data_IF_757887345365
#
_entry.id   IF_757887345365
#
_cell.length_a   1.000
_cell.length_b   1.000
_cell.length_c   1.000
_cell.angle_alpha   90.00
_cell.angle_beta   90.00
_cell.angle_gamma   90.00
#
_symmetry.space_group_name_H-M   'P 1'
#
loop_
_entity.id
_entity.type
_entity.pdbx_description
1 polymer ?
#
# COMPACT_ATOMS: atom_id res chain seq x y z
N UNK A 1 -7.83 32.94 26.83
CA UNK A 1 -7.61 32.39 25.20
C UNK A 1 -6.43 32.38 25.37
N UNK A 2 -6.12 31.32 24.36
CA UNK A 2 -4.57 30.88 24.44
C UNK A 2 -3.92 31.89 23.37
N UNK A 3 -2.78 32.18 23.97
CA UNK A 3 -1.33 32.91 23.23
C UNK A 3 -1.62 32.32 21.83
N UNK A 4 -1.52 31.24 21.11
CA UNK A 4 -1.57 30.98 19.97
C UNK A 4 -2.49 31.04 19.59
N UNK A 5 -3.76 31.29 20.01
CA UNK A 5 -4.88 31.30 18.97
C UNK A 5 -4.46 32.52 18.44
N UNK A 6 -5.22 32.10 16.98
CA UNK A 6 -4.87 33.25 15.76
C UNK A 6 -5.45 34.39 16.14
N UNK A 7 -6.44 35.18 16.92
CA UNK A 7 -7.00 36.12 17.41
C UNK A 7 -5.44 36.65 18.15
N UNK A 8 -5.17 35.92 19.36
CA UNK A 8 -4.08 36.73 19.93
C UNK A 8 -2.67 36.79 19.52
N UNK A 9 -2.24 36.24 18.24
CA UNK A 9 -1.42 36.19 17.30
C UNK A 9 -1.35 37.14 16.96
N UNK A 10 -2.91 38.08 16.51
CA UNK A 10 -2.83 39.13 15.36
C UNK A 10 -2.79 40.00 16.24
N UNK A 11 -3.21 40.58 17.38
CA UNK A 11 -3.63 41.35 18.87
C UNK A 11 -2.08 41.85 18.96
N UNK A 12 -1.04 40.50 18.99
CA UNK A 12 0.12 40.37 19.41
C UNK A 12 0.99 41.44 17.88
N UNK A 13 0.73 40.84 16.63
CA UNK A 13 1.18 41.43 15.79
C UNK A 13 0.78 43.10 15.42
N UNK A 14 -0.78 43.38 15.87
CA UNK A 14 -0.84 44.67 16.14
C UNK A 14 0.07 45.46 16.59
N UNK A 15 0.07 44.93 17.89
CA UNK A 15 1.10 45.72 19.26
C UNK A 15 2.44 45.95 18.48
N UNK A 16 3.22 45.05 17.43
CA UNK A 16 4.28 45.64 17.25
C UNK A 16 4.30 46.56 15.81
N UNK A 17 3.05 46.15 15.11
CA UNK A 17 3.23 47.26 14.09
C UNK A 17 2.67 48.44 14.51
N UNK A 18 2.20 48.74 15.21
CA UNK A 18 1.61 50.01 16.25
C UNK A 18 2.68 50.67 16.59
N UNK A 19 3.82 50.07 17.41
CA UNK A 19 5.32 50.72 17.73
C UNK A 19 6.35 50.57 16.25
N UNK A 20 5.87 49.82 15.57
CA UNK A 20 6.86 50.10 14.38
C UNK A 20 6.73 51.18 13.41
N UNK A 21 5.55 51.79 13.51
CA UNK A 21 4.53 52.70 12.66
C UNK A 21 4.31 54.12 13.25
N UNK A 22 4.36 54.22 14.61
CA UNK A 22 3.93 55.11 15.90
C UNK A 22 2.83 55.38 15.70
N UNK A 23 1.62 54.43 15.29
CA UNK A 23 0.24 54.85 15.29
C UNK A 23 -0.42 54.33 16.56
N UNK A 24 -1.41 54.65 16.61
CA UNK A 24 -2.35 53.82 17.81
C UNK A 24 -2.81 52.55 17.60
N UNK A 25 -2.68 51.86 18.76
CA UNK A 25 -2.79 50.76 18.69
C UNK A 25 -4.09 49.67 18.37
N UNK A 26 -5.46 50.53 18.67
CA UNK A 26 -6.67 50.39 17.63
C UNK A 26 -6.79 51.09 15.99
N UNK A 27 -5.96 51.95 15.38
CA UNK A 27 -5.58 51.88 14.02
C UNK A 27 -4.71 50.65 13.77
N UNK A 28 -3.74 50.19 14.59
CA UNK A 28 -3.00 48.96 13.84
C UNK A 28 -4.12 47.91 13.49
N UNK A 29 -4.67 47.63 15.19
CA UNK A 29 -5.75 46.34 14.76
C UNK A 29 -7.04 46.52 13.55
N UNK A 30 -7.35 47.87 13.21
CA UNK A 30 -8.37 47.97 12.11
C UNK A 30 -7.59 47.89 10.99
N UNK A 31 -6.05 47.64 11.00
CA UNK A 31 -5.25 47.66 9.44
C UNK A 31 -5.23 46.17 9.16
N UNK A 32 -4.82 45.23 10.37
CA UNK A 32 -4.71 43.44 10.52
C UNK A 32 -5.90 43.16 10.30
N UNK A 33 -6.90 43.58 10.41
CA UNK A 33 -8.47 43.19 10.00
C UNK A 33 -8.74 43.22 8.95
N UNK A 34 -8.14 44.97 8.10
CA UNK A 34 -8.74 45.07 6.65
C UNK A 34 -7.23 44.10 6.03
N UNK A 35 -6.27 43.90 6.13
CA UNK A 35 -5.63 42.70 5.52
C UNK A 35 -5.84 41.60 5.71
N UNK A 36 -6.35 41.16 6.72
CA UNK A 36 -7.14 39.94 6.94
C UNK A 36 -8.32 39.62 6.11
N UNK A 37 -8.57 40.62 4.87
CA UNK A 37 -10.03 40.82 4.39
C UNK A 37 -11.36 40.68 5.16
N UNK A 38 -11.06 41.17 6.92
CA UNK A 38 -12.60 41.96 7.27
C UNK A 38 -12.69 43.27 6.93
N UNK A 39 -14.49 43.32 7.28
CA UNK A 39 -14.56 44.75 7.61
C UNK A 39 -14.22 45.66 8.34
N UNK A 40 -14.26 44.86 9.60
CA UNK A 40 -13.78 45.69 11.01
C UNK A 40 -12.95 44.54 12.01
N UNK A 41 -12.46 45.40 13.00
CA UNK A 41 -11.44 44.44 13.91
C UNK A 41 -12.73 43.77 14.66
N UNK A 42 -13.90 44.17 14.74
CA UNK A 42 -15.28 43.32 15.65
C UNK A 42 -15.74 42.36 15.12
N UNK A 43 -15.79 42.57 13.28
CA UNK A 43 -16.20 40.85 12.82
C UNK A 43 -14.83 39.88 12.69
N UNK A 44 -14.13 40.17 12.50
CA UNK A 44 -12.77 39.56 12.95
C UNK A 44 -12.58 38.94 14.32
N UNK A 45 -13.01 39.42 15.00
CA UNK A 45 -13.37 38.88 17.05
C UNK A 45 -14.01 38.57 16.80
N UNK A 46 -15.51 38.26 16.25
CA UNK A 46 -17.06 37.68 16.06
C UNK A 46 -16.34 36.64 15.44
N UNK A 47 -15.58 36.04 14.01
CA UNK A 47 -15.50 35.35 13.47
C UNK A 47 -14.34 34.50 14.46
N UNK A 48 -13.32 34.79 15.15
CA UNK A 48 -12.58 33.73 15.85
C UNK A 48 -13.66 33.69 17.12
N UNK A 49 -14.09 33.85 17.55
CA UNK A 49 -15.05 33.06 18.50
C UNK A 49 -16.11 32.02 18.10
N UNK A 50 -16.69 32.16 17.04
CA UNK A 50 -17.60 31.17 16.15
C UNK A 50 -16.48 30.10 15.18
N UNK A 51 -15.92 30.35 15.03
CA UNK A 51 -14.74 30.11 13.89
C UNK A 51 -13.18 30.43 14.21
N UNK A 52 -12.56 29.31 15.27
CA UNK A 52 -11.20 30.02 15.68
C UNK A 52 -10.02 29.84 14.41
N UNK A 53 -10.57 29.13 13.26
CA UNK A 53 -9.75 28.53 12.37
C UNK A 53 -10.21 28.92 11.29
N UNK A 54 -10.66 29.96 10.89
CA UNK A 54 -11.55 30.28 9.69
C UNK A 54 -10.62 30.56 8.69
N UNK A 55 -10.38 30.86 7.38
CA UNK A 55 -9.10 30.27 6.41
C UNK A 55 -8.87 31.73 6.46
N UNK A 56 -9.47 33.36 6.46
CA UNK A 56 -8.90 34.34 6.84
C UNK A 56 -7.83 34.65 8.27
N UNK A 57 -8.61 34.26 8.94
CA UNK A 57 -7.93 34.14 11.01
C UNK A 57 -6.37 33.51 10.39
N UNK A 58 -6.54 32.10 9.83
CA UNK A 58 -4.99 31.09 9.89
C UNK A 58 -4.00 31.80 9.14
N UNK A 59 -5.09 32.32 7.80
CA UNK A 59 -3.98 32.67 6.36
C UNK A 59 -3.08 33.67 7.23
N UNK A 60 -3.56 34.87 7.78
CA UNK A 60 -2.88 36.17 8.40
C UNK A 60 -2.34 35.87 9.76
N UNK A 61 -2.67 35.00 10.86
CA UNK A 61 -1.89 34.71 12.25
C UNK A 61 -0.70 33.94 11.67
N UNK A 62 -1.20 32.24 10.98
CA UNK A 62 -0.57 31.42 10.78
C UNK A 62 0.65 31.26 9.65
N UNK A 63 0.38 32.61 8.59
CA UNK A 63 0.86 32.04 7.32
C UNK A 63 0.18 31.37 6.22
N UNK A 64 -0.58 30.19 6.67
CA UNK A 64 -1.12 29.05 5.72
C UNK A 64 -2.68 29.44 5.66
N UNK A 65 -3.21 29.08 4.66
CA UNK A 65 -4.48 28.91 4.67
C UNK A 65 -5.48 27.52 4.47
N UNK A 66 -4.44 25.76 5.01
CA UNK A 66 -4.50 24.77 5.30
C UNK A 66 -3.41 24.54 6.88
N UNK A 67 -3.50 24.03 7.93
CA UNK A 67 -2.83 23.93 8.64
C UNK A 67 -1.60 22.70 8.10
N UNK A 68 -2.25 21.97 6.97
CA UNK A 68 -1.37 20.78 6.18
C UNK A 68 -0.01 21.53 5.53
N UNK A 69 -0.32 22.51 4.80
CA UNK A 69 0.32 23.57 4.08
C UNK A 69 2.06 23.54 5.10
N UNK A 70 1.51 23.71 6.46
CA UNK A 70 2.38 24.73 7.37
C UNK A 70 3.79 23.62 7.17
N UNK A 71 3.86 22.58 6.74
CA UNK A 71 4.70 21.65 6.75
C UNK A 71 5.73 22.33 5.66
N UNK A 72 5.05 22.77 4.53
CA UNK A 72 6.08 23.52 3.84
C UNK A 72 6.46 24.95 3.84
N UNK A 73 6.26 25.55 5.38
CA UNK A 73 6.71 26.76 5.02
C UNK A 73 7.86 27.10 5.79
N UNK A 74 8.81 27.97 6.35
CA UNK A 74 9.51 28.77 6.87
C UNK A 74 10.74 27.59 6.32
N UNK A 75 11.73 27.66 7.40
CA UNK A 75 12.66 26.24 7.29
C UNK A 75 12.49 24.72 7.77
N UNK A 76 10.97 23.90 8.02
CA UNK A 76 10.77 23.35 8.09
C UNK A 76 11.30 22.37 7.08
N UNK A 77 10.71 22.03 6.19
CA UNK A 77 11.45 21.32 5.25
C UNK A 77 13.00 20.91 5.01
N UNK A 78 14.01 21.82 5.86
CA UNK A 78 15.24 21.72 5.99
C UNK A 78 15.51 20.90 7.21
N UNK A 79 14.75 21.46 8.06
CA UNK A 79 14.86 20.55 9.54
C UNK A 79 13.97 18.86 9.39
N UNK A 80 13.35 19.18 8.46
CA UNK A 80 12.90 17.51 8.41
C UNK A 80 13.89 16.84 7.42
N UNK A 81 14.74 17.62 6.43
CA UNK A 81 15.45 16.69 5.68
C UNK A 81 16.40 16.14 6.60
N UNK A 82 17.25 17.02 7.65
CA UNK A 82 18.26 17.14 8.11
C UNK A 82 18.05 15.97 9.75
N UNK A 83 16.61 15.76 10.16
CA UNK A 83 16.26 14.78 10.92
C UNK A 83 15.73 13.31 10.39
N UNK A 84 15.59 13.63 8.67
CA UNK A 84 15.38 12.01 8.14
C UNK A 84 16.60 11.70 7.96
N UNK A 85 17.81 12.64 7.65
CA UNK A 85 18.89 11.84 7.73
C UNK A 85 19.69 11.35 8.44
N UNK A 86 19.15 11.99 9.63
CA UNK A 86 20.05 10.99 11.11
C UNK A 86 19.12 10.32 11.09
N UNK A 87 17.98 10.37 11.49
CA UNK A 87 17.26 8.78 11.99
C UNK A 87 17.47 7.84 10.70
N UNK A 88 17.49 7.91 9.47
CA UNK A 88 18.18 6.82 8.37
C UNK A 88 19.20 6.94 7.93
N UNK A 89 20.19 6.98 8.72
CA UNK A 89 21.49 7.11 8.32
C UNK A 89 22.34 5.64 8.14
N UNK A 90 21.79 4.79 9.16
CA UNK A 90 21.93 3.41 8.79
C UNK A 90 21.15 2.82 7.67
N UNK A 91 20.15 3.13 7.60
CA UNK A 91 19.67 2.57 6.26
C UNK A 91 19.96 2.92 4.77
N UNK A 92 20.11 4.36 4.86
CA UNK A 92 21.17 5.24 3.16
C UNK A 92 22.45 4.21 3.41
N UNK A 93 22.76 3.66 4.53
CA UNK A 93 24.51 3.42 4.44
C UNK A 93 24.17 1.76 4.09
N UNK A 94 22.80 1.22 4.31
CA UNK A 94 22.91 -0.02 3.67
C UNK A 94 23.13 -0.59 2.26
N UNK A 95 22.10 1.19 1.33
CA UNK A 95 21.12 1.71 0.17
C UNK A 95 22.50 1.68 0.02
N UNK A 96 22.36 1.33 -1.67
CA UNK A 96 23.74 1.81 -2.91
C UNK A 96 23.20 3.29 -3.29
N UNK A 97 23.10 4.22 -2.41
CA UNK A 97 22.51 5.62 -3.17
C UNK A 97 22.74 6.26 -2.20
N UNK A 98 22.59 7.98 -2.78
CA UNK A 98 23.43 9.45 -1.90
C UNK A 98 22.41 10.04 -2.33
N UNK A 99 22.86 11.41 -1.89
CA UNK A 99 21.94 12.42 -2.01
C UNK A 99 20.61 12.45 -1.74
N UNK A 100 19.58 11.80 -0.62
CA UNK A 100 18.73 11.72 -0.81
C UNK A 100 17.86 13.19 -0.42
N UNK A 101 16.74 12.76 -0.46
CA UNK A 101 16.06 14.41 -0.97
C UNK A 101 14.29 14.03 -0.38
N UNK A 102 13.56 14.78 -0.15
CA UNK A 102 12.01 14.34 -0.09
C UNK A 102 11.57 14.18 -1.67
N UNK A 103 11.04 13.45 -1.96
CA UNK A 103 10.49 13.74 -3.26
C UNK A 103 9.13 13.81 -3.22
N UNK A 104 8.46 13.28 -2.27
CA UNK A 104 6.72 13.62 -2.17
C UNK A 104 6.72 13.70 -0.85
N UNK A 105 5.88 14.66 -0.88
CA UNK A 105 5.41 14.19 0.26
C UNK A 105 3.82 15.16 1.26
N UNK A 106 2.93 14.41 1.61
CA UNK A 106 1.32 14.72 1.49
C UNK A 106 0.74 14.38 3.24
N UNK A 107 0.31 15.38 3.70
CA UNK A 107 0.05 15.83 5.04
C UNK A 107 -1.56 14.87 5.02
N UNK A 108 -1.92 14.19 6.00
CA UNK A 108 -3.10 13.60 5.78
C UNK A 108 -4.24 14.42 6.56
N UNK A 109 -3.57 14.41 7.92
CA UNK A 109 -4.21 15.31 9.30
C UNK A 109 -3.62 16.16 9.77
N UNK A 110 -4.54 17.23 10.75
CA UNK A 110 -3.64 18.09 10.88
C UNK A 110 -4.67 18.50 12.53
N UNK A 111 -3.91 18.59 13.22
CA UNK A 111 -4.49 18.73 14.92
C UNK A 111 -3.74 19.65 15.72
N UNK A 112 -4.57 20.99 15.69
CA UNK A 112 -3.83 22.24 15.82
C UNK A 112 -4.28 22.71 17.55
N UNK A 113 -3.31 22.52 18.64
CA UNK A 113 -3.10 23.04 19.75
C UNK A 113 -2.84 24.34 20.31
N UNK A 114 -4.11 25.54 19.85
CA UNK A 114 -3.87 26.67 20.30
C UNK A 114 -3.25 27.05 21.39
N UNK A 115 -3.47 25.95 22.59
CA UNK A 115 -2.89 26.41 23.99
C UNK A 115 -1.04 26.26 23.87
N UNK A 116 -0.55 25.53 23.35
CA UNK A 116 0.76 25.31 23.39
C UNK A 116 1.41 25.63 22.36
N UNK A 117 0.89 26.27 20.83
CA UNK A 117 1.29 26.29 19.42
C UNK A 117 1.77 25.31 18.97
N UNK A 118 1.38 24.21 19.09
CA UNK A 118 1.87 22.66 18.80
C UNK A 118 0.72 22.10 17.63
N UNK A 119 1.23 21.85 15.91
CA UNK A 119 0.69 21.54 15.11
C UNK A 119 1.56 20.19 15.27
N UNK A 120 0.35 19.12 15.52
CA UNK A 120 0.59 17.56 14.59
C UNK A 120 -0.20 17.24 13.83
N UNK A 121 1.21 16.76 12.95
CA UNK A 121 0.59 15.87 11.42
C UNK A 121 1.17 15.07 11.20
N UNK A 122 0.07 14.12 10.84
CA UNK A 122 0.06 12.81 10.18
C UNK A 122 0.73 12.96 8.65
N UNK A 123 1.71 12.30 8.40
CA UNK A 123 2.46 12.73 6.95
C UNK A 123 2.42 11.21 5.98
N UNK A 124 2.49 11.15 5.30
CA UNK A 124 3.09 9.56 4.04
C UNK A 124 4.43 10.92 3.28
N UNK A 125 5.27 10.31 3.30
CA UNK A 125 6.63 10.98 2.47
C UNK A 125 7.11 9.81 1.75
N UNK A 126 8.12 10.63 0.60
CA UNK A 126 8.94 9.03 -0.60
C UNK A 126 10.14 10.54 0.25
N UNK A 127 11.07 9.32 0.50
CA UNK A 127 12.86 9.48 0.75
C UNK A 127 13.89 8.90 -0.68
N UNK A 128 13.99 9.59 -1.53
CA UNK A 128 14.33 9.20 -2.62
C UNK A 128 16.03 9.59 -2.88
N UNK A 129 17.05 8.78 -3.39
CA UNK A 129 18.12 9.06 -2.99
C UNK A 129 18.73 8.76 -4.92
N UNK A 130 19.88 9.29 -5.35
CA UNK A 130 20.39 9.07 -6.15
C UNK A 130 20.99 7.34 -6.35
N UNK A 131 20.89 6.80 -7.53
CA UNK A 131 21.55 5.52 -7.10
C UNK A 131 22.94 5.35 -7.91
N UNK A 132 24.01 5.03 -7.51
CA UNK A 132 25.59 5.14 -7.63
C UNK A 132 25.48 3.88 -9.04
N UNK A 133 26.33 4.78 -10.34
CA UNK A 133 26.26 4.57 -11.34
C UNK A 133 27.23 2.86 -11.26
N UNK A 134 27.87 2.63 -10.36
CA UNK A 134 29.01 1.94 -10.55
C UNK A 134 28.22 0.49 -9.34
N UNK A 135 26.95 0.63 -9.03
CA UNK A 135 26.30 0.01 -8.04
C UNK A 135 25.29 -0.64 -8.25
N UNK A 136 24.71 -1.63 -9.20
CA UNK A 136 23.57 -2.30 -9.77
C UNK A 136 22.96 -2.67 -8.79
N UNK A 137 21.55 -2.95 -8.09
CA UNK A 137 20.76 -3.75 -7.34
C UNK A 137 20.72 -3.78 -5.67
N UNK A 138 20.74 -2.38 -5.61
CA UNK A 138 20.03 -1.73 -4.21
C UNK A 138 18.50 -0.99 -4.35
N UNK A 139 18.07 -1.27 -3.68
CA UNK A 139 17.13 0.11 -3.23
C UNK A 139 17.40 1.85 -3.21
N UNK A 140 16.62 2.22 -4.16
CA UNK A 140 16.43 3.84 -3.85
C UNK A 140 15.68 4.74 -3.39
N UNK A 141 15.11 4.02 -2.70
CA UNK A 141 13.37 4.65 -2.46
C UNK A 141 12.64 4.61 -0.76
N UNK A 142 12.52 5.19 0.13
CA UNK A 142 12.18 4.84 1.39
C UNK A 142 10.30 5.67 0.83
N UNK A 143 9.51 4.69 1.41
CA UNK A 143 8.33 5.05 1.69
C UNK A 143 7.87 5.21 2.87
N UNK A 144 7.41 5.94 3.99
CA UNK A 144 7.15 6.29 5.37
C UNK A 144 6.13 6.87 5.76
N UNK A 145 5.23 6.48 6.83
CA UNK A 145 4.58 7.67 7.27
C UNK A 145 5.26 7.73 8.67
N UNK A 146 4.72 9.09 8.54
CA UNK A 146 5.57 9.61 9.28
C UNK A 146 4.01 10.81 10.81
N UNK A 147 4.82 10.49 11.88
CA UNK A 147 3.75 11.99 12.60
C UNK A 147 4.92 12.66 12.83
N UNK A 148 4.44 14.00 12.37
CA UNK A 148 5.33 15.27 12.58
C UNK A 148 4.52 16.32 13.40
N UNK A 149 5.46 16.62 14.32
CA UNK A 149 5.36 17.92 15.79
C UNK A 149 5.70 19.16 14.58
N UNK A 150 4.80 19.95 14.86
CA UNK A 150 5.39 21.70 14.48
C UNK A 150 5.18 22.78 15.72
N UNK A 151 5.98 23.53 16.05
CA UNK A 151 5.63 25.01 16.73
C UNK A 151 6.03 25.90 16.38
N UNK A 152 4.78 27.09 16.71
CA UNK A 152 4.50 28.09 16.38
C UNK A 152 5.39 28.86 17.36
N UNK A 153 6.15 29.58 16.73
CA UNK A 153 7.05 30.58 17.74
C UNK A 153 7.74 31.72 16.89
N UNK A 154 7.85 32.95 17.47
CA UNK A 154 8.57 33.97 16.63
C UNK A 154 7.41 34.32 15.67
N UNK A 155 6.25 34.03 15.26
CA UNK A 155 5.85 33.93 13.87
C UNK A 155 6.17 33.15 12.56
N UNK A 156 6.76 32.25 13.00
CA UNK A 156 7.35 30.81 12.25
C UNK A 156 6.83 29.85 12.47
N UNK A 157 7.16 28.42 11.91
CA UNK A 157 6.60 27.17 12.17
C UNK A 157 8.40 27.02 12.11
N UNK A 158 8.55 25.79 12.97
CA UNK A 158 9.89 25.19 13.72
C UNK A 158 9.26 23.83 13.79
N UNK A 159 10.15 22.97 13.09
CA UNK A 159 9.89 21.26 14.13
C UNK A 159 10.49 21.53 15.68
N UNK A 160 9.37 20.21 16.27
CA UNK A 160 9.96 20.22 17.69
C UNK A 160 11.00 19.59 17.64
N UNK A 161 12.10 20.08 19.09
CA UNK A 161 13.02 19.91 19.07
C UNK A 161 12.74 18.33 19.72
N UNK A 162 12.00 17.71 20.44
CA UNK A 162 12.12 16.66 21.37
C UNK A 162 10.85 16.14 20.30
N UNK A 163 10.85 14.75 19.53
CA UNK A 163 9.79 14.59 18.52
C UNK A 163 8.94 15.20 17.80
N UNK A 164 10.00 15.86 17.35
CA UNK A 164 9.60 16.56 16.10
C UNK A 164 9.12 15.98 14.55
N UNK A 165 9.96 14.56 14.63
CA UNK A 165 9.85 13.81 13.76
C UNK A 165 9.26 12.09 14.16
N UNK A 166 8.67 11.52 14.07
CA UNK A 166 8.72 9.93 14.24
C UNK A 166 7.71 9.21 13.20
N UNK A 167 8.41 8.28 12.83
CA UNK A 167 8.75 7.68 11.83
C UNK A 167 7.69 6.05 12.51
N UNK A 168 6.32 5.79 11.37
CA UNK A 168 5.25 5.38 12.24
C UNK A 168 5.62 3.45 11.07
N UNK A 169 5.98 3.85 10.34
CA UNK A 169 6.26 2.83 9.19
C UNK A 169 7.47 3.11 8.47
N UNK A 170 8.05 2.04 7.88
CA UNK A 170 8.80 2.53 6.79
C UNK A 170 9.07 1.26 6.04
N UNK A 171 9.40 1.00 4.50
CA UNK A 171 9.42 0.50 3.79
C UNK A 171 10.71 0.65 2.54
N UNK A 172 11.35 0.03 2.02
CA UNK A 172 12.23 0.61 0.84
C UNK A 172 11.58 0.11 0.08
N UNK A 173 11.58 0.76 -1.44
CA UNK A 173 11.53 0.03 -2.73
C UNK A 173 12.37 -1.43 -3.09
N UNK A 174 13.09 -2.12 -2.30
CA UNK A 174 13.59 -3.18 -2.08
C UNK A 174 12.71 -4.29 -1.81
N UNK A 175 12.26 -3.85 -0.95
CA UNK A 175 11.26 -4.88 0.01
C UNK A 175 10.31 -4.97 -0.70
N UNK A 176 9.30 -3.50 -1.41
CA UNK A 176 8.04 -4.06 -2.19
C UNK A 176 8.63 -4.65 -3.45
N UNK A 177 9.78 -4.33 -3.85
CA UNK A 177 10.22 -5.50 -5.06
C UNK A 177 10.30 -6.89 -4.67
N UNK A 178 11.00 -7.19 -3.66
CA UNK A 178 11.00 -8.63 -2.77
C UNK A 178 9.55 -9.17 -2.53
N UNK A 179 8.51 -8.51 -2.08
CA UNK A 179 7.32 -9.01 -1.59
C UNK A 179 6.36 -9.02 -2.64
N UNK A 180 6.80 -8.25 -3.75
CA UNK A 180 6.07 -8.60 -5.20
C UNK A 180 6.49 -9.72 -5.70
N UNK A 181 7.97 -10.12 -5.85
CA UNK A 181 8.30 -11.65 -6.07
C UNK A 181 7.82 -12.91 -5.27
N UNK A 182 7.93 -12.76 -4.73
CA UNK A 182 6.60 -13.61 -3.47
C UNK A 182 5.46 -14.10 -4.17
N UNK A 183 4.99 -12.58 -4.20
CA UNK A 183 3.55 -12.81 -4.27
C UNK A 183 3.39 -13.69 -5.26
N UNK A 184 3.82 -13.30 -6.52
CA UNK A 184 4.20 -13.98 -8.26
C UNK A 184 4.34 -15.14 -8.14
N UNK A 185 5.49 -15.38 -7.11
CA UNK A 185 5.92 -16.87 -7.07
C UNK A 185 4.79 -17.77 -6.20
N UNK A 186 4.13 -17.19 -5.51
CA UNK A 186 2.49 -18.16 -4.86
C UNK A 186 1.83 -18.01 -5.15
N UNK A 187 1.58 -16.83 -6.24
CA UNK A 187 0.47 -17.13 -7.63
C UNK A 187 1.14 -18.25 -8.65
N UNK A 188 1.86 -18.47 -8.74
CA UNK A 188 1.99 -19.45 -9.96
C UNK A 188 2.32 -20.65 -9.26
N UNK A 189 2.52 -20.65 -8.02
CA UNK A 189 2.27 -22.11 -6.82
C UNK A 189 0.83 -22.47 -6.87
N UNK A 190 0.41 -21.86 -6.83
CA UNK A 190 -1.08 -21.99 -6.59
C UNK A 190 -2.02 -22.48 -8.25
N UNK A 191 -1.43 -22.07 -9.00
CA UNK A 191 -1.70 -22.22 -10.52
C UNK A 191 -1.00 -23.58 -10.64
N UNK A 192 -0.20 -23.98 -10.52
CA UNK A 192 0.60 -25.09 -10.36
C UNK A 192 -0.53 -26.11 -9.76
N UNK A 193 -0.86 -26.26 -8.62
CA UNK A 193 -1.76 -27.09 -7.79
C UNK A 193 -3.19 -26.48 -8.29
N UNK A 194 -3.50 -25.77 -9.30
CA UNK A 194 -5.16 -26.03 -9.99
C UNK A 194 -4.44 -26.98 -11.20
N UNK A 195 -4.45 -27.84 -11.34
CA UNK A 195 -4.42 -28.63 -12.41
C UNK A 195 -5.40 -28.94 -12.73
N UNK A 196 -6.02 -28.67 -14.31
CA UNK A 196 -7.30 -28.72 -14.50
C UNK A 196 -8.00 -30.34 -14.24
N UNK A 197 -9.10 -30.48 -13.54
CA UNK A 197 -9.09 -31.71 -12.48
C UNK A 197 -10.17 -31.49 -13.79
N UNK A 198 -9.95 -32.23 -14.85
CA UNK A 198 -10.94 -32.97 -15.98
C UNK A 198 -11.88 -33.89 -15.39
N UNK A 199 -13.02 -33.97 -15.63
CA UNK A 199 -14.21 -35.32 -15.23
C UNK A 199 -13.60 -36.57 -15.59
N UNK A 200 -13.96 -37.56 -14.64
CA UNK A 200 -13.53 -38.64 -15.16
C UNK A 200 -13.52 -39.44 -16.73
N UNK A 201 -15.02 -38.90 -17.16
CA UNK A 201 -15.35 -39.06 -18.80
C UNK A 201 -14.56 -38.41 -19.40
N UNK A 202 -13.76 -37.23 -19.23
CA UNK A 202 -13.08 -36.32 -19.95
C UNK A 202 -11.49 -37.32 -20.39
N UNK A 203 -11.21 -37.68 -18.81
CA UNK A 203 -9.67 -38.32 -18.80
C UNK A 203 -9.74 -39.58 -19.87
N UNK A 204 -10.92 -40.14 -19.58
CA UNK A 204 -11.41 -41.56 -20.23
C UNK A 204 -10.73 -41.13 -22.08
N UNK A 205 -11.72 -40.16 -22.21
CA UNK A 205 -11.93 -39.38 -23.69
C UNK A 205 -10.12 -39.31 -24.43
N UNK A 206 -9.40 -38.99 -23.70
CA UNK A 206 -8.48 -38.22 -24.08
C UNK A 206 -7.51 -39.51 -23.70
N UNK A 207 -7.62 -40.28 -22.64
CA UNK A 207 -6.86 -41.49 -22.93
C UNK A 207 -7.20 -42.55 -23.68
N UNK A 208 -8.08 -42.79 -24.15
CA UNK A 208 -8.78 -44.12 -25.06
C UNK A 208 -9.12 -43.40 -26.66
N UNK A 209 -8.62 -42.04 -26.69
CA UNK A 209 -8.89 -41.03 -28.05
C UNK A 209 -10.16 -41.83 -28.72
N UNK A 210 -11.22 -41.12 -27.80
CA UNK A 210 -12.59 -41.72 -28.00
C UNK A 210 -13.24 -40.30 -27.67
N UNK A 211 -14.58 -40.23 -28.46
CA UNK A 211 -15.98 -39.20 -28.21
C UNK A 211 -15.99 -39.09 -26.52
N UNK A 212 -16.36 -37.97 -26.24
CA UNK A 212 -16.82 -37.67 -24.19
C UNK A 212 -17.98 -38.49 -24.29
N UNK A 213 -19.50 -38.69 -25.29
CA UNK A 213 -20.45 -39.20 -25.05
C UNK A 213 -19.84 -40.85 -25.19
N UNK A 214 -19.07 -40.96 -25.58
CA UNK A 214 -18.43 -42.58 -25.90
C UNK A 214 -17.98 -43.10 -24.61
N UNK A 215 -17.28 -42.21 -23.98
CA UNK A 215 -16.57 -42.51 -22.65
C UNK A 215 -17.33 -42.40 -21.67
N UNK A 216 -18.21 -41.64 -21.79
CA UNK A 216 -19.57 -41.41 -20.80
C UNK A 216 -20.54 -43.18 -20.71
N UNK A 217 -19.81 -43.82 -21.64
CA UNK A 217 -20.39 -45.37 -21.14
C UNK A 217 -19.67 -46.22 -20.71
N UNK A 218 -18.47 -46.10 -20.40
CA UNK A 218 -16.95 -46.18 -19.59
C UNK A 218 -16.88 -45.98 -17.90
N UNK A 219 -17.55 -45.16 -17.54
CA UNK A 219 -17.43 -44.40 -16.61
C UNK A 219 -18.00 -45.74 -15.32
N UNK A 220 -18.85 -46.92 -15.58
CA UNK A 220 -19.12 -48.35 -14.64
C UNK A 220 -18.18 -49.10 -14.93
N UNK A 221 -17.28 -49.03 -16.00
CA UNK A 221 -16.37 -49.96 -16.31
C UNK A 221 -15.39 -50.26 -15.02
N UNK A 222 -14.94 -51.69 -14.34
CA UNK A 222 -14.08 -52.35 -13.29
C UNK A 222 -12.84 -51.73 -14.00
N UNK A 223 -12.44 -51.02 -12.96
CA UNK A 223 -10.69 -50.84 -13.06
C UNK A 223 -9.88 -51.16 -12.05
N UNK A 224 -9.33 -52.26 -12.16
CA UNK A 224 -8.03 -53.08 -11.12
C UNK A 224 -6.63 -52.27 -11.49
N UNK A 225 -6.23 -52.25 -10.64
CA UNK A 225 -4.77 -51.31 -10.01
C UNK A 225 -3.74 -52.65 -10.15
N UNK A 226 -2.82 -52.09 -11.09
CA UNK A 226 -1.85 -53.00 -11.33
C UNK A 226 -0.69 -52.57 -10.02
N UNK A 227 -0.39 -52.76 -9.38
CA UNK A 227 0.66 -52.49 -8.20
C UNK A 227 2.16 -53.41 -7.94
N UNK A 228 2.90 -52.98 -7.61
CA UNK A 228 4.15 -53.73 -6.89
C UNK A 228 4.18 -54.71 -5.54
N UNK A 229 4.39 -55.12 -5.18
CA UNK A 229 3.91 -55.84 -3.43
C UNK A 229 4.57 -54.45 -2.13
N UNK A 230 5.32 -53.84 -3.06
CA UNK A 230 5.76 -52.69 -2.31
C UNK A 230 4.63 -51.53 -2.32
N UNK A 231 3.55 -51.88 -3.20
CA UNK A 231 2.65 -50.37 -3.29
C UNK A 231 2.42 -49.48 -4.36
N UNK A 232 3.62 -49.69 -5.04
CA UNK A 232 3.97 -48.90 -6.03
C UNK A 232 3.33 -49.09 -7.28
N UNK A 233 2.28 -48.45 -7.56
CA UNK A 233 1.49 -48.39 -8.98
C UNK A 233 1.86 -48.14 -10.25
N UNK A 234 2.22 -49.22 -11.21
CA UNK A 234 2.61 -49.18 -12.58
C UNK A 234 1.47 -48.74 -13.34
N UNK A 235 0.02 -49.01 -13.37
CA UNK A 235 -0.68 -48.78 -14.32
C UNK A 235 -2.01 -49.30 -14.14
N UNK A 236 -3.31 -48.49 -14.44
CA UNK A 236 -4.43 -49.57 -14.46
C UNK A 236 -5.30 -49.99 -15.28
N UNK A 237 -5.75 -51.47 -14.84
CA UNK A 237 -6.79 -51.69 -16.15
C UNK A 237 -7.66 -51.89 -15.96
N UNK A 238 -8.59 -50.88 -17.19
CA UNK A 238 -9.85 -50.65 -17.87
C UNK A 238 -10.61 -51.94 -18.21
N UNK A 239 -11.74 -52.71 -17.61
CA UNK A 239 -12.27 -54.19 -18.19
C UNK A 239 -13.44 -54.15 -18.87
N UNK A 240 -12.97 -54.10 -20.05
CA UNK A 240 -14.39 -53.94 -20.87
C UNK A 240 -15.48 -54.73 -20.80
N UNK A 241 -15.20 -56.23 -20.12
CA UNK A 241 -16.12 -56.90 -20.10
C UNK A 241 -17.68 -56.66 -19.26
N UNK A 242 -17.43 -55.54 -18.13
CA UNK A 242 -18.26 -55.14 -17.06
C UNK A 242 -19.18 -53.93 -18.13
N UNK A 243 -18.63 -53.20 -19.09
CA UNK A 243 -19.66 -52.55 -20.09
C UNK A 243 -20.29 -52.75 -20.85
N UNK A 244 -22.13 -52.51 -20.70
CA UNK A 244 -22.87 -52.64 -21.01
C UNK A 244 -22.91 -52.63 -22.46
N UNK A 245 -22.25 -51.24 -23.47
CA UNK A 245 -22.33 -51.05 -24.55
C UNK A 245 -21.74 -52.01 -25.46
N UNK A 246 -22.10 -52.56 -25.96
CA UNK A 246 -21.88 -53.55 -27.39
C UNK A 246 -20.95 -52.36 -28.64
N UNK A 247 -21.33 -51.65 -28.78
CA UNK A 247 -20.93 -50.78 -30.10
C UNK A 247 -19.03 -50.46 -29.59
N UNK A 248 -19.33 -49.81 -28.24
CA UNK A 248 -18.44 -49.23 -27.54
C UNK A 248 -16.86 -49.97 -27.89
N UNK A 249 -17.41 -51.90 -26.88
CA UNK A 249 -16.74 -52.59 -26.79
C UNK A 249 -16.05 -53.37 -27.43
N UNK A 250 -16.78 -53.50 -28.79
CA UNK A 250 -16.15 -54.22 -29.97
C UNK A 250 -15.03 -52.47 -31.11
N UNK A 251 -15.32 -51.66 -30.50
CA UNK A 251 -14.58 -50.48 -31.58
C UNK A 251 -13.41 -50.38 -30.11
N UNK A 252 -13.67 -50.79 -28.70
CA UNK A 252 -12.29 -50.54 -28.28
C UNK A 252 -11.40 -52.05 -28.55
N UNK A 253 -11.72 -52.94 -28.37
CA UNK A 253 -11.46 -54.27 -28.87
C UNK A 253 -10.62 -54.35 -30.13
N UNK A 254 -11.26 -53.72 -31.21
CA UNK A 254 -10.25 -54.00 -32.78
C UNK A 254 -9.27 -52.99 -32.26
N UNK A 255 -9.30 -51.95 -31.86
CA UNK A 255 -8.22 -50.81 -31.43
C UNK A 255 -7.25 -51.50 -30.69
N UNK A 256 -7.10 -51.52 -29.55
CA UNK A 256 -6.19 -52.49 -28.28
C UNK A 256 -6.17 -53.59 -28.55
N UNK A 257 -7.06 -54.38 -29.12
CA UNK A 257 -6.58 -55.79 -29.32
C UNK A 257 -7.22 -57.23 -28.27
N UNK A 258 -7.44 -56.40 -27.10
CA UNK A 258 -7.83 -56.92 -25.53
C UNK A 258 -9.14 -56.71 -25.32
N UNK A 259 -9.25 -57.06 -24.09
CA UNK A 259 -10.47 -56.89 -23.33
C UNK A 259 -10.66 -55.89 -22.17
N UNK A 260 -8.98 -55.83 -22.03
CA UNK A 260 -8.52 -54.79 -20.56
C UNK A 260 -7.23 -53.91 -21.59
N UNK A 261 -7.83 -52.98 -21.06
CA UNK A 261 -6.85 -51.67 -21.76
C UNK A 261 -6.18 -50.87 -20.59
N UNK A 262 -4.58 -51.12 -20.80
CA UNK A 262 -4.14 -50.13 -19.62
C UNK A 262 -4.45 -48.50 -20.27
N UNK A 263 -4.37 -48.18 -18.75
CA UNK A 263 -4.04 -46.80 -18.18
C UNK A 263 -2.92 -46.16 -17.44
N UNK A 264 -2.51 -45.24 -18.24
CA UNK A 264 -1.02 -45.09 -17.25
C UNK A 264 -1.28 -44.67 -15.49
N UNK A 265 -0.24 -44.81 -15.32
CA UNK A 265 -0.08 -44.78 -13.90
C UNK A 265 -0.58 -43.52 -13.27
N UNK A 266 -0.26 -42.24 -14.04
CA UNK A 266 -0.85 -40.77 -13.30
C UNK A 266 -2.48 -40.52 -14.06
N UNK A 267 -3.19 -41.30 -14.21
CA UNK A 267 -4.47 -41.29 -15.03
C UNK A 267 -5.06 -40.22 -14.48
N UNK A 268 -5.53 -40.64 -12.89
CA UNK A 268 -5.79 -39.98 -11.67
C UNK A 268 -5.48 -38.68 -11.11
N UNK A 269 -3.80 -38.14 -12.00
CA UNK A 269 -3.58 -37.02 -11.37
C UNK A 269 -4.24 -36.21 -11.71
N UNK A 270 -4.63 -36.03 -12.61
CA UNK A 270 -6.19 -35.26 -13.46
C UNK A 270 -7.27 -35.15 -13.65
N UNK A 271 -7.60 -36.04 -12.89
CA UNK A 271 -9.42 -36.74 -12.25
C UNK A 271 -9.94 -35.36 -11.18
N UNK A 272 -11.26 -34.92 -12.07
CA UNK A 272 -11.60 -34.22 -10.01
C UNK A 272 -12.17 -34.84 -9.06
N UNK A 273 -13.10 -36.26 -9.20
CA UNK A 273 -13.38 -36.96 -8.66
C UNK A 273 -13.11 -38.69 -9.24
N UNK A 274 -13.04 -39.45 -8.16
CA UNK A 274 -12.70 -40.90 -8.72
C UNK A 274 -13.92 -41.40 -8.53
N UNK A 275 -14.14 -42.01 -9.28
CA UNK A 275 -15.63 -42.25 -8.87
C UNK A 275 -15.57 -43.96 -8.00
N UNK A 276 -16.56 -44.02 -6.82
CA UNK A 276 -16.31 -44.85 -5.57
C UNK A 276 -16.74 -46.39 -6.23
#
# INVERSE_FOLDING_TARGET
MSAYSCCNILKSQAKDLSRKLGIKHAAALELIAKSAKFSNFHELMKTAEVKPLEVRLMSAALGVSDLRDAIHEDEVPEELEAELEDQLASAIAESNASEFCIADLVAHTAEYDSTKGTLSLSVSLSYRGKQHPERMYAGTEFFMDCAVTLLRRDGAWMLAEEDGLLISSGQSDRDLDHERELADMEREYLQELESPKVSFEQALADELEIGIDEAAHLTDAEITINDSDDGLVYSYWLDLETVESEPIKRKLINRHGSHQIELRANFFDRVEKIPD
#
